data_IF_983940523536
#
_entry.id   IF_983940523536
#
_cell.length_a   1.000
_cell.length_b   1.000
_cell.length_c   1.000
_cell.angle_alpha   90.00
_cell.angle_beta   90.00
_cell.angle_gamma   90.00
#
_symmetry.space_group_name_H-M   'P 1'
#
loop_
_entity.id
_entity.type
_entity.pdbx_description
1 polymer ?
#
# COMPACT_ATOMS: atom_id res chain seq x y z
N UNK A 1 4.56 -21.82 -6.26
CA UNK A 1 3.76 -20.83 -5.42
C UNK A 1 3.49 -20.99 -4.04
N UNK A 2 3.74 -20.62 -2.93
CA UNK A 2 3.26 -21.13 -1.76
C UNK A 2 2.28 -20.40 -1.29
N UNK A 3 0.92 -21.38 -0.91
CA UNK A 3 0.10 -20.46 -0.62
C UNK A 3 0.00 -19.45 0.57
N UNK A 4 0.56 -19.45 1.67
CA UNK A 4 1.20 -18.87 2.68
C UNK A 4 1.93 -17.06 1.87
N UNK A 5 2.53 -17.83 0.85
CA UNK A 5 3.58 -16.44 0.55
C UNK A 5 2.13 -15.82 -0.16
N UNK A 6 1.18 -15.99 -0.86
CA UNK A 6 0.10 -15.07 -1.64
C UNK A 6 -0.92 -14.59 -0.26
N UNK A 7 -1.31 -15.29 1.28
CA UNK A 7 -1.63 -14.85 2.12
C UNK A 7 -1.09 -13.96 2.55
N UNK A 8 -0.17 -13.76 2.67
CA UNK A 8 0.85 -12.57 3.60
C UNK A 8 0.94 -11.58 2.63
N UNK A 9 0.66 -11.63 1.09
CA UNK A 9 1.45 -10.65 0.32
C UNK A 9 -0.32 -9.85 0.05
N UNK A 10 -1.36 -10.72 0.62
CA UNK A 10 -2.62 -10.14 0.28
C UNK A 10 -2.90 -9.35 1.12
N UNK A 11 -2.47 -10.04 2.79
CA UNK A 11 -2.73 -9.15 4.43
C UNK A 11 -2.18 -7.91 4.17
N UNK A 12 -1.06 -7.74 3.11
CA UNK A 12 0.13 -6.75 3.38
C UNK A 12 -0.47 -5.65 1.93
N UNK A 13 -1.08 -6.01 1.43
CA UNK A 13 -2.05 -5.26 0.21
C UNK A 13 -2.97 -4.94 1.29
N UNK A 14 -3.76 -5.50 1.82
CA UNK A 14 -5.04 -4.84 3.00
C UNK A 14 -4.63 -4.29 4.16
N UNK A 15 -3.45 -4.08 4.66
CA UNK A 15 -2.99 -3.63 5.48
C UNK A 15 -1.94 -2.12 5.22
N UNK A 16 -2.09 -2.37 3.82
CA UNK A 16 -0.91 -0.90 3.37
C UNK A 16 -1.97 -0.27 2.89
N UNK A 17 -3.14 -0.98 2.39
CA UNK A 17 -4.05 -0.01 2.05
C UNK A 17 -5.30 0.97 2.74
N UNK A 18 -5.53 0.17 4.14
CA UNK A 18 -5.71 0.70 5.31
C UNK A 18 -4.65 1.88 6.09
N UNK A 19 -3.66 1.68 5.91
CA UNK A 19 -2.22 2.51 6.54
C UNK A 19 -2.58 3.98 5.77
N UNK A 20 -2.61 3.94 4.41
CA UNK A 20 -2.67 4.38 3.55
C UNK A 20 -4.33 5.39 3.37
N UNK A 21 -5.54 4.65 4.10
CA UNK A 21 -6.21 5.76 4.46
C UNK A 21 -6.68 5.95 5.46
N UNK A 22 -5.96 5.72 6.15
CA UNK A 22 -5.46 6.37 7.22
C UNK A 22 -4.74 7.96 7.39
N UNK A 23 -3.92 7.62 6.73
CA UNK A 23 -2.63 8.40 6.64
C UNK A 23 -2.74 9.38 5.54
N UNK A 24 -3.23 8.81 4.06
CA UNK A 24 -3.61 9.67 3.19
C UNK A 24 -4.54 10.20 2.88
N UNK A 25 -4.64 11.53 4.31
CA UNK A 25 -5.65 12.29 4.17
C UNK A 25 -5.88 13.01 2.89
N UNK A 26 -6.46 13.79 2.30
CA UNK A 26 -6.87 14.80 1.00
C UNK A 26 -5.51 15.63 0.79
N UNK A 27 -4.80 16.08 1.54
CA UNK A 27 -3.75 17.07 1.29
C UNK A 27 -2.31 16.85 1.72
N UNK A 28 -2.32 15.16 2.06
CA UNK A 28 -0.77 14.98 3.12
C UNK A 28 -0.92 13.56 1.88
N UNK A 29 0.67 13.45 1.19
CA UNK A 29 0.85 12.14 0.64
C UNK A 29 1.69 11.98 1.36
N UNK A 30 1.56 10.45 1.03
CA UNK A 30 2.49 9.29 2.06
C UNK A 30 4.09 8.80 1.48
N UNK A 31 5.10 9.53 1.70
CA UNK A 31 6.39 8.72 1.33
C UNK A 31 6.41 7.09 1.11
N UNK A 32 6.75 6.55 -0.42
CA UNK A 32 7.00 5.66 -0.06
C UNK A 32 7.62 4.90 0.52
N UNK A 33 8.73 5.05 0.78
CA UNK A 33 9.91 4.94 1.94
C UNK A 33 9.84 4.65 3.49
N UNK A 34 8.40 5.95 4.02
CA UNK A 34 7.83 4.99 5.20
C UNK A 34 7.15 4.14 4.88
N UNK A 35 6.52 3.52 4.01
CA UNK A 35 5.50 2.23 4.02
C UNK A 35 6.32 1.17 3.77
N UNK A 36 7.53 1.28 2.90
CA UNK A 36 8.52 0.23 2.93
C UNK A 36 9.03 0.06 4.76
N UNK A 37 9.42 1.05 5.33
CA UNK A 37 10.20 1.12 6.45
C UNK A 37 9.29 0.46 7.22
N UNK A 38 7.90 1.08 7.13
CA UNK A 38 6.63 0.40 8.33
C UNK A 38 6.76 -1.01 8.49
N UNK A 39 6.13 -1.06 7.07
CA UNK A 39 5.81 -2.69 6.51
C UNK A 39 7.07 -3.59 6.59
N UNK A 40 7.95 -3.50 6.10
CA UNK A 40 9.23 -3.91 6.54
C UNK A 40 9.50 -4.75 7.86
N UNK A 41 9.16 -3.41 8.83
CA UNK A 41 10.13 -3.69 10.69
C UNK A 41 8.33 -4.27 10.86
N UNK A 42 6.93 -4.15 10.93
CA UNK A 42 5.78 -4.72 11.21
C UNK A 42 5.51 -5.66 10.81
N UNK A 43 5.69 -6.07 9.64
CA UNK A 43 5.03 -7.55 9.02
C UNK A 43 6.45 -8.53 8.77
N UNK A 44 7.91 -8.29 8.93
CA UNK A 44 9.20 -8.78 8.41
C UNK A 44 8.62 -9.09 7.11
N UNK A 45 8.16 -8.12 6.37
CA UNK A 45 7.70 -8.27 4.76
C UNK A 45 8.82 -7.94 4.12
N UNK A 46 9.32 -8.57 2.93
CA UNK A 46 10.24 -8.63 2.49
C UNK A 46 10.56 -7.05 1.78
N UNK A 47 11.27 -6.11 1.12
CA UNK A 47 10.69 -5.24 0.25
C UNK A 47 9.85 -5.09 -1.02
N UNK A 48 10.43 -6.82 -1.52
CA UNK A 48 9.81 -6.70 -3.01
C UNK A 48 7.89 -7.13 -2.93
N UNK A 49 7.79 -7.96 -1.63
CA UNK A 49 6.84 -8.04 -1.19
C UNK A 49 5.55 -7.00 -1.18
N UNK A 50 6.56 -5.89 -0.20
CA UNK A 50 5.65 -4.57 -0.29
C UNK A 50 5.62 -3.76 -1.50
N UNK A 51 6.83 -3.83 -2.31
CA UNK A 51 6.29 -3.53 -3.97
C UNK A 51 5.40 -3.96 -4.83
N UNK A 52 5.03 -5.20 -4.13
CA UNK A 52 4.54 -5.47 -5.53
C UNK A 52 3.20 -5.66 -4.92
N UNK A 53 2.62 -5.09 -3.67
CA UNK A 53 1.07 -4.74 -3.10
C UNK A 53 0.96 -3.42 -3.66
N UNK A 54 2.45 -2.39 -3.83
CA UNK A 54 2.35 -0.94 -4.22
C UNK A 54 1.68 -1.17 -5.69
N UNK A 55 2.13 -1.86 -6.35
CA UNK A 55 2.00 -2.06 -7.88
C UNK A 55 0.54 -2.39 -7.93
N UNK A 56 0.24 -3.95 -7.18
CA UNK A 56 -1.67 -3.88 -7.40
C UNK A 56 -2.42 -3.23 -7.10
N UNK A 57 -1.79 -2.55 -6.03
CA UNK A 57 -2.78 -1.27 -5.65
C UNK A 57 -2.71 0.11 -6.62
N UNK A 58 -1.74 0.05 -7.05
CA UNK A 58 -1.89 1.42 -8.69
C UNK A 58 -2.04 0.97 -9.95
N UNK A 59 -2.11 -0.72 -10.21
CA UNK A 59 -2.88 -1.27 -10.99
C UNK A 59 -4.54 -1.26 -10.93
N UNK A 60 -4.52 -1.54 -9.64
CA UNK A 60 -6.22 -1.61 -9.34
C UNK A 60 -6.67 -0.12 -9.37
N UNK A 61 -6.03 1.20 -9.49
CA UNK A 61 -6.34 2.51 -9.85
C UNK A 61 -7.05 3.30 -8.64
N UNK A 62 -6.41 2.54 -7.47
CA UNK A 62 -6.49 2.70 -5.79
C UNK A 62 -5.47 3.56 -5.42
N UNK A 63 -4.74 3.87 -6.06
CA UNK A 63 -3.23 5.05 -5.27
C UNK A 63 -2.78 5.15 -6.59
N UNK A 64 -2.11 6.27 -6.56
CA UNK A 64 -1.01 6.82 -7.20
C UNK A 64 0.60 7.55 -6.65
N UNK A 65 1.50 6.99 -7.38
CA UNK A 65 2.82 6.88 -6.90
C UNK A 65 3.40 8.05 -8.02
N UNK A 66 3.90 9.32 -7.46
CA UNK A 66 4.41 10.21 -7.96
C UNK A 66 5.60 10.93 -7.11
N UNK A 67 7.27 10.67 -7.81
CA UNK A 67 8.16 11.44 -7.23
C UNK A 67 8.47 10.94 -5.83
N UNK A 68 8.30 9.50 -5.56
CA UNK A 68 8.22 8.81 -4.17
C UNK A 68 7.26 9.13 -3.13
N UNK A 69 6.28 10.00 -4.03
CA UNK A 69 5.07 9.91 -2.71
C UNK A 69 3.90 9.14 -3.35
N UNK A 70 3.02 8.61 -2.21
CA UNK A 70 1.93 8.00 -2.56
C UNK A 70 0.63 8.46 -2.22
N UNK A 71 -0.56 8.79 -3.47
CA UNK A 71 -1.47 9.25 -2.90
C UNK A 71 -3.08 8.59 -3.02
N UNK A 72 -3.93 8.68 -2.53
CA UNK A 72 -5.21 8.09 -2.76
C UNK A 72 -5.71 8.52 -3.89
N UNK A 73 -6.21 7.62 -4.79
CA UNK A 73 -6.74 7.97 -6.08
C UNK A 73 -8.99 8.22 -5.47
N UNK A 74 -9.38 9.28 -6.10
CA UNK A 74 -10.61 9.47 -6.31
C UNK A 74 -11.40 7.90 -6.14
N UNK A 75 -11.34 6.70 -6.57
CA UNK A 75 -12.11 5.55 -6.98
C UNK A 75 -11.97 5.11 -5.45
N UNK A 76 -10.45 4.99 -4.91
CA UNK A 76 -10.18 4.48 -3.74
C UNK A 76 -11.00 5.26 -2.42
N UNK A 77 -10.85 6.12 -2.19
CA UNK A 77 -11.74 7.30 -1.34
C UNK A 77 -13.18 6.58 -1.73
N UNK A 78 -13.66 6.65 -2.65
CA UNK A 78 -15.28 6.41 -2.96
C UNK A 78 -15.74 4.71 -2.28
N UNK A 79 -14.67 3.99 -2.18
CA UNK A 79 -15.07 1.91 -2.19
C UNK A 79 -14.84 2.31 -0.84
N UNK A 80 -14.43 3.52 -0.18
CA UNK A 80 -13.84 3.16 1.68
C UNK A 80 -14.93 4.09 2.45
N UNK A 81 -16.19 4.70 1.45
CA UNK A 81 -17.16 5.42 2.47
C UNK A 81 -18.31 4.23 2.15
#
# INVERSE_FOLDING_TARGET
>A
MSLFGDLLVSKARADILDYLTQHCTREVPVSTSAIHDNFSKLHSLDRGAVSLALDDLRHLGLIEISAGMITLTLLAKRLLR
#
